data_IF_649765043575
#
_entry.id   IF_649765043575
#
_cell.length_a   1.000
_cell.length_b   1.000
_cell.length_c   1.000
_cell.angle_alpha   90.00
_cell.angle_beta   90.00
_cell.angle_gamma   90.00
#
_symmetry.space_group_name_H-M   'P 1'
#
loop_
_entity.id
_entity.type
_entity.pdbx_description
1 polymer ?
#
# COMPACT_ATOMS: atom_id res chain seq x y z
N UNK A 1 3.68 -30.18 13.22
CA UNK A 1 2.98 -30.57 14.11
C UNK A 1 2.38 -29.11 14.62
N UNK A 2 1.06 -29.14 14.93
CA UNK A 2 0.35 -27.68 15.25
C UNK A 2 0.18 -26.49 14.29
N UNK A 3 0.91 -26.55 12.87
CA UNK A 3 0.47 -25.82 11.77
C UNK A 3 -0.55 -26.49 11.28
N UNK A 4 -1.91 -25.00 10.89
CA UNK A 4 -2.64 -25.00 9.93
C UNK A 4 -2.12 -23.98 9.02
N UNK A 5 -2.40 -24.81 7.64
CA UNK A 5 -2.19 -24.34 6.35
C UNK A 5 -3.45 -23.94 6.14
N UNK A 6 -3.76 -22.43 6.00
CA UNK A 6 -5.07 -21.83 4.81
C UNK A 6 -4.28 -21.52 3.32
N UNK A 7 -5.52 -22.01 2.74
CA UNK A 7 -4.93 -21.33 1.39
C UNK A 7 -6.05 -20.24 1.15
N UNK A 8 -5.12 -19.17 0.85
CA UNK A 8 -6.18 -18.20 0.53
C UNK A 8 -6.04 -17.98 -1.56
N UNK A 9 -7.04 -17.74 -2.53
CA UNK A 9 -6.47 -17.35 -3.58
C UNK A 9 -7.71 -15.76 -3.78
N UNK A 10 -7.18 -14.85 -4.70
CA UNK A 10 -7.67 -13.66 -4.87
C UNK A 10 -7.04 -12.44 -5.79
N UNK A 11 -7.56 -11.76 -6.12
CA UNK A 11 -7.25 -10.22 -6.56
C UNK A 11 -6.69 -9.62 -5.05
N UNK A 12 -5.40 -8.73 -5.33
CA UNK A 12 -5.11 -7.46 -4.18
C UNK A 12 -6.52 -6.99 -3.78
N UNK A 13 -6.91 -6.89 -2.60
CA UNK A 13 -5.79 -7.00 -1.30
C UNK A 13 -6.15 -8.03 -0.58
N UNK A 14 -6.61 -9.46 -1.00
CA UNK A 14 -6.71 -10.83 -0.87
C UNK A 14 -5.33 -10.90 0.58
N UNK A 15 -3.97 -10.99 -0.13
CA UNK A 15 -2.46 -11.13 0.38
C UNK A 15 -2.21 -10.45 1.47
N UNK A 16 -3.25 -9.47 1.96
CA UNK A 16 -2.83 -8.21 2.65
C UNK A 16 -3.05 -9.22 4.47
N UNK A 17 -1.98 -8.91 5.19
CA UNK A 17 -2.32 -9.93 6.64
C UNK A 17 -3.22 -9.56 7.27
N UNK A 18 -3.72 -8.08 7.70
CA UNK A 18 -4.91 -7.26 8.16
C UNK A 18 -6.28 -8.59 7.58
N UNK A 19 -6.43 -8.36 6.33
CA UNK A 19 -7.43 -8.95 5.58
C UNK A 19 -7.57 -10.46 5.55
N UNK A 20 -6.28 -11.11 5.69
CA UNK A 20 -6.10 -12.75 6.43
C UNK A 20 -6.84 -12.95 7.58
N UNK A 21 -5.93 -12.17 8.52
CA UNK A 21 -6.97 -11.91 9.56
C UNK A 21 -8.16 -11.87 10.38
N UNK A 22 -8.60 -10.67 9.81
CA UNK A 22 -10.37 -10.79 9.47
C UNK A 22 -10.74 -11.24 8.91
N UNK A 23 -10.91 -12.31 7.91
CA UNK A 23 -11.37 -13.74 7.23
C UNK A 23 -11.31 -15.07 8.17
N UNK A 24 -10.08 -15.00 8.76
CA UNK A 24 -9.87 -16.41 9.63
C UNK A 24 -10.35 -15.75 11.10
N UNK A 25 -10.08 -15.13 11.54
CA UNK A 25 -10.41 -15.16 13.13
C UNK A 25 -10.04 -13.12 13.48
N UNK A 26 -11.36 -12.70 12.97
CA UNK A 26 -11.02 -11.23 13.83
C UNK A 26 -10.67 -10.85 14.96
N UNK A 27 -9.70 -9.80 14.98
CA UNK A 27 -9.46 -8.99 16.30
C UNK A 27 -10.45 -8.52 16.88
N UNK A 28 -10.64 -8.92 18.64
CA UNK A 28 -11.24 -7.67 19.42
C UNK A 28 -10.64 -6.81 20.27
N UNK A 29 -11.01 -6.02 21.32
CA UNK A 29 -10.48 -5.74 22.27
C UNK A 29 -9.64 -6.05 22.96
N UNK A 30 -8.07 -6.16 23.43
CA UNK A 30 -7.06 -6.50 23.78
C UNK A 30 -6.42 -8.07 23.69
N UNK A 31 -7.42 -8.41 22.29
CA UNK A 31 -6.38 -9.57 21.56
C UNK A 31 -5.37 -9.35 20.58
N UNK A 32 -4.50 -9.97 20.79
CA UNK A 32 -2.87 -9.47 20.15
C UNK A 32 -2.42 -10.74 19.52
N UNK A 33 -2.11 -10.37 17.72
CA UNK A 33 -1.69 -11.47 16.75
C UNK A 33 -0.31 -10.93 16.76
N UNK A 34 0.50 -12.11 16.51
CA UNK A 34 2.11 -11.70 16.12
C UNK A 34 1.90 -12.49 14.75
N UNK A 35 2.83 -11.56 13.60
CA UNK A 35 2.81 -11.89 12.03
C UNK A 35 3.99 -12.12 11.94
N UNK A 36 4.28 -13.28 11.30
CA UNK A 36 6.21 -13.04 10.52
C UNK A 36 5.77 -13.20 8.84
N UNK A 37 6.55 -12.79 7.71
CA UNK A 37 6.67 -13.15 6.84
C UNK A 37 7.43 -13.94 6.72
N UNK A 38 6.98 -14.65 5.73
CA UNK A 38 7.80 -15.79 4.79
C UNK A 38 9.49 -16.00 4.59
N UNK A 39 9.58 -14.46 4.25
CA UNK A 39 11.52 -13.66 4.37
C UNK A 39 12.22 -13.84 5.23
N UNK A 40 10.78 -13.60 6.33
CA UNK A 40 11.67 -13.51 7.55
C UNK A 40 11.85 -14.63 8.72
N UNK A 41 11.11 -15.36 8.62
CA UNK A 41 11.26 -17.18 8.38
C UNK A 41 11.82 -17.67 7.97
N UNK A 42 12.37 -16.93 6.73
CA UNK A 42 13.97 -17.83 5.80
C UNK A 42 15.43 -16.95 6.97
N UNK A 43 15.19 -15.52 7.41
CA UNK A 43 16.31 -15.05 8.24
C UNK A 43 16.29 -15.89 9.29
N UNK A 44 15.57 -16.25 10.18
CA UNK A 44 15.39 -17.01 11.57
C UNK A 44 16.07 -18.51 11.41
N UNK A 45 15.75 -18.92 9.97
CA UNK A 45 15.96 -20.32 9.76
C UNK A 45 17.63 -20.38 9.50
N UNK A 46 17.73 -20.12 8.76
CA UNK A 46 19.37 -19.59 8.62
C UNK A 46 20.01 -19.18 9.36
N UNK A 47 20.02 -18.66 10.59
CA UNK A 47 20.47 -18.14 11.67
C UNK A 47 20.88 -19.81 12.67
N UNK A 48 19.68 -19.68 12.28
CA UNK A 48 19.00 -21.52 13.87
C UNK A 48 20.11 -22.37 13.11
N UNK A 49 20.36 -22.64 11.52
CA UNK A 49 21.07 -23.72 10.90
C UNK A 49 22.62 -23.59 10.81
N UNK A 50 23.05 -22.32 10.54
CA UNK A 50 24.23 -21.69 10.64
C UNK A 50 25.20 -21.18 11.74
N UNK A 51 24.18 -20.61 13.21
CA UNK A 51 24.41 -19.95 13.73
C UNK A 51 24.86 -18.35 13.70
N UNK A 52 25.37 -18.00 12.05
CA UNK A 52 25.18 -16.67 11.65
C UNK A 52 24.18 -16.20 11.18
N UNK A 53 24.19 -14.64 11.41
CA UNK A 53 23.29 -13.66 11.25
C UNK A 53 23.33 -12.95 9.94
N UNK A 54 22.09 -13.30 8.85
CA UNK A 54 21.90 -13.04 7.37
C UNK A 54 21.28 -12.75 7.24
N UNK A 55 21.04 -11.34 7.23
CA UNK A 55 19.74 -10.27 6.56
C UNK A 55 19.75 -10.06 5.27
N UNK A 56 20.54 -10.55 4.68
CA UNK A 56 20.14 -11.01 2.83
C UNK A 56 18.43 -11.26 2.53
N UNK A 57 18.23 -10.45 1.68
CA UNK A 57 16.36 -10.95 1.26
C UNK A 57 16.71 -10.73 -0.30
N UNK A 58 15.74 -11.44 -1.16
CA UNK A 58 15.48 -11.34 -2.02
C UNK A 58 14.15 -10.57 -2.22
N UNK A 59 13.84 -9.01 -3.02
CA UNK A 59 13.36 -8.57 -3.13
C UNK A 59 12.46 -8.55 -4.60
N UNK A 60 11.56 -7.79 -4.58
CA UNK A 60 11.22 -7.55 -6.27
C UNK A 60 11.19 -5.85 -6.80
N UNK A 61 11.95 -6.14 -8.12
CA UNK A 61 11.97 -4.60 -8.72
C UNK A 61 10.60 -4.75 -9.48
N UNK A 62 9.73 -3.78 -9.61
CA UNK A 62 8.56 -4.03 -10.37
C UNK A 62 8.55 -2.03 -10.38
N UNK A 63 7.30 -1.94 -11.26
CA UNK A 63 6.79 -0.32 -11.98
C UNK A 63 7.10 -0.75 -13.33
N UNK A 64 6.30 0.69 -13.74
CA UNK A 64 6.66 0.95 -15.04
C UNK A 64 7.66 1.61 -15.63
N UNK A 65 8.23 2.50 -14.68
CA UNK A 65 9.58 2.83 -15.15
C UNK A 65 10.69 2.24 -15.00
N UNK A 66 10.41 0.94 -13.82
CA UNK A 66 11.85 -0.02 -13.94
C UNK A 66 12.68 -0.44 -15.48
N UNK A 67 13.60 -0.29 -15.37
CA UNK A 67 14.98 -0.53 -16.64
C UNK A 67 14.24 -1.89 -17.02
N UNK A 68 14.31 -3.40 -15.89
CA UNK A 68 14.26 -4.00 -15.38
C UNK A 68 13.42 -4.75 -14.44
N UNK A 69 12.26 -5.38 -14.79
CA UNK A 69 11.47 -6.24 -13.46
C UNK A 69 12.01 -7.46 -13.78
N UNK A 70 11.97 -7.38 -12.30
CA UNK A 70 12.62 -9.03 -11.81
C UNK A 70 12.86 -9.11 -10.10
N UNK A 71 14.28 -9.61 -10.20
CA UNK A 71 14.41 -10.17 -8.68
C UNK A 71 15.72 -9.22 -7.74
N UNK A 72 15.93 -8.86 -7.12
CA UNK A 72 17.88 -8.89 -6.48
C UNK A 72 17.43 -9.16 -5.09
N UNK A 73 19.11 -9.46 -5.06
CA UNK A 73 19.38 -9.51 -3.48
C UNK A 73 19.76 -8.46 -2.71
N UNK A 74 19.22 -7.65 -1.69
CA UNK A 74 19.84 -6.89 -1.06
C UNK A 74 19.69 -7.26 0.40
N UNK A 75 20.56 -6.46 1.13
CA UNK A 75 20.51 -6.58 2.47
C UNK A 75 19.78 -5.14 2.78
N UNK A 76 18.73 -5.20 3.94
CA UNK A 76 18.17 -4.18 4.56
C UNK A 76 19.11 -3.36 4.87
N UNK A 77 18.75 -1.62 4.73
CA UNK A 77 19.18 -0.63 5.24
C UNK A 77 20.41 -0.17 4.33
N UNK A 78 20.53 -1.15 3.14
CA UNK A 78 21.51 -0.82 1.96
C UNK A 78 21.07 0.58 1.25
N UNK A 79 21.82 1.45 0.90
CA UNK A 79 21.30 2.78 -0.07
C UNK A 79 20.98 2.48 -1.38
N UNK A 80 19.39 2.82 -1.46
CA UNK A 80 18.65 1.91 -2.63
C UNK A 80 18.79 3.01 -3.82
N UNK A 81 19.44 4.36 -3.51
CA UNK A 81 19.62 4.90 -4.99
C UNK A 81 20.98 4.60 -5.03
N UNK A 82 21.71 3.79 -4.42
CA UNK A 82 22.88 3.85 -5.18
C UNK A 82 23.09 2.38 -6.38
N UNK A 83 21.93 1.54 -6.02
CA UNK A 83 21.07 0.74 -7.18
C UNK A 83 20.79 1.17 -8.31
N UNK A 84 20.72 2.58 -8.26
CA UNK A 84 20.51 3.29 -9.94
C UNK A 84 21.81 2.85 -10.37
N UNK A 85 21.94 2.71 -11.75
CA UNK A 85 23.25 2.66 -12.41
C UNK A 85 23.44 1.13 -12.70
N UNK A 86 22.82 0.02 -11.90
CA UNK A 86 22.91 -1.53 -12.22
C UNK A 86 21.54 -1.75 -13.40
N UNK A 87 22.18 -2.61 -13.91
CA UNK A 87 21.08 -3.21 -14.58
C UNK A 87 19.55 -3.24 -14.78
N UNK A 88 19.31 -2.98 -13.28
CA UNK A 88 17.72 -3.61 -12.68
C UNK A 88 16.90 -1.87 -13.01
N UNK A 89 17.86 -0.95 -12.99
CA UNK A 89 17.16 0.86 -12.68
C UNK A 89 17.53 1.28 -13.51
N UNK A 90 16.65 1.86 -14.31
CA UNK A 90 16.51 3.32 -15.11
C UNK A 90 16.99 4.45 -14.07
N UNK A 91 17.80 5.25 -14.61
CA UNK A 91 17.87 6.49 -13.54
C UNK A 91 17.09 7.37 -15.28
N UNK A 92 16.04 8.33 -14.43
CA UNK A 92 15.47 8.94 -15.17
C UNK A 92 15.44 10.42 -14.06
N UNK A 93 15.52 11.42 -14.79
CA UNK A 93 15.44 12.70 -13.70
C UNK A 93 13.24 12.85 -12.98
N UNK A 94 12.58 12.40 -13.81
CA UNK A 94 11.63 12.17 -13.40
C UNK A 94 10.70 10.99 -13.07
N UNK A 95 11.69 10.20 -12.10
CA UNK A 95 11.17 8.54 -11.43
C UNK A 95 10.64 8.78 -9.89
N UNK A 96 9.94 8.24 -9.78
CA UNK A 96 9.56 7.95 -8.56
C UNK A 96 9.78 6.60 -7.81
N UNK A 97 10.44 6.55 -7.11
CA UNK A 97 11.30 5.34 -6.36
C UNK A 97 10.66 4.91 -5.26
N UNK A 98 9.93 3.80 -4.63
CA UNK A 98 8.99 3.37 -3.68
C UNK A 98 9.34 2.27 -2.82
N UNK A 99 9.57 2.46 -1.62
CA UNK A 99 10.66 1.16 -0.73
C UNK A 99 8.89 0.62 -0.81
N UNK A 100 8.81 -0.34 -0.84
CA UNK A 100 6.95 -0.96 -1.48
C UNK A 100 6.27 -0.80 -2.31
N UNK A 101 5.30 -1.38 -2.21
CA UNK A 101 4.37 -0.93 -3.15
C UNK A 101 4.00 0.37 -3.67
N UNK A 102 3.12 0.30 -4.83
CA UNK A 102 2.07 2.06 -5.21
C UNK A 102 1.27 2.22 -4.15
N UNK A 103 0.27 1.68 -3.70
CA UNK A 103 -0.19 1.89 -2.75
C UNK A 103 0.09 2.19 -1.11
N UNK A 104 1.14 1.30 -0.54
CA UNK A 104 1.30 1.60 0.95
C UNK A 104 2.73 1.74 0.90
N UNK A 105 3.60 1.77 0.01
CA UNK A 105 5.15 2.30 -0.12
C UNK A 105 5.39 3.54 0.45
N UNK A 106 6.67 3.85 0.87
CA UNK A 106 7.05 4.80 0.85
C UNK A 106 8.11 5.45 0.27
N UNK A 107 8.39 6.66 -0.11
CA UNK A 107 8.68 7.23 -1.57
C UNK A 107 10.12 7.30 -0.83
N UNK A 108 11.50 6.78 -1.56
CA UNK A 108 12.76 6.83 -1.01
C UNK A 108 13.08 8.38 -1.78
N UNK A 109 13.99 8.74 -0.89
CA UNK A 109 14.57 10.81 -1.32
C UNK A 109 16.06 10.29 -0.74
N UNK A 110 16.74 11.70 -1.00
CA UNK A 110 17.66 11.82 -0.59
C UNK A 110 18.12 11.72 1.36
N UNK A 111 16.81 12.23 1.81
CA UNK A 111 16.76 12.06 3.12
C UNK A 111 16.36 11.01 3.56
N UNK A 112 15.82 10.08 2.75
CA UNK A 112 15.55 8.60 3.22
C UNK A 112 15.70 7.45 2.19
N UNK A 113 17.37 7.43 1.88
CA UNK A 113 17.48 6.60 1.00
C UNK A 113 17.57 5.04 1.18
N UNK A 114 17.52 4.31 2.11
CA UNK A 114 17.96 3.01 2.99
C UNK A 114 16.48 1.99 2.40
N UNK A 115 16.85 1.42 2.15
CA UNK A 115 16.01 -0.18 2.19
C UNK A 115 15.44 -0.19 3.63
N UNK A 116 13.99 -0.32 3.42
CA UNK A 116 13.42 -0.76 4.92
C UNK A 116 13.94 -2.28 5.01
N UNK A 117 13.48 -2.65 6.81
CA UNK A 117 14.13 -3.62 7.24
C UNK A 117 12.76 -4.60 6.43
N UNK A 118 11.40 -4.48 6.59
CA UNK A 118 10.54 -5.17 6.17
C UNK A 118 10.32 -5.24 4.81
N UNK A 119 11.23 -4.41 3.59
CA UNK A 119 11.32 -4.37 2.42
C UNK A 119 10.96 -5.95 1.47
N UNK A 120 10.15 -6.19 0.48
CA UNK A 120 9.90 -6.49 -0.09
C UNK A 120 10.36 -6.45 -1.37
N UNK A 121 9.81 -5.64 -2.04
CA UNK A 121 9.82 -4.84 -3.16
C UNK A 121 10.74 -3.43 -2.91
N UNK A 122 10.73 -3.22 -4.25
CA UNK A 122 11.13 -1.34 -5.01
C UNK A 122 10.11 -1.53 -6.24
N UNK A 123 9.11 -0.13 -5.79
CA UNK A 123 8.71 0.37 -7.12
C UNK A 123 9.00 1.51 -7.57
N UNK A 124 9.25 1.22 -8.98
CA UNK A 124 9.64 3.00 -9.69
C UNK A 124 8.30 2.69 -10.95
N UNK A 125 8.07 4.15 -10.76
CA UNK A 125 7.08 4.76 -11.27
C UNK A 125 7.52 6.12 -11.78
N UNK A 126 6.82 6.85 -13.13
CA UNK A 126 7.22 8.27 -13.58
C UNK A 126 6.23 9.16 -12.27
N UNK A 127 7.12 10.14 -12.17
CA UNK A 127 6.80 10.77 -10.98
C UNK A 127 5.52 11.93 -11.74
N UNK A 128 5.67 12.62 -12.79
CA UNK A 128 4.75 13.17 -13.51
C UNK A 128 4.61 14.77 -12.93
N UNK A 129 6.02 15.21 -13.22
CA UNK A 129 5.95 16.32 -13.62
C UNK A 129 6.74 16.80 -14.42
N UNK A 130 6.64 16.05 -15.74
CA UNK A 130 7.24 16.80 -16.94
C UNK A 130 5.99 16.64 -18.12
N UNK A 131 4.61 16.42 -17.52
CA UNK A 131 3.64 16.57 -18.47
C UNK A 131 2.90 17.74 -18.77
N UNK A 132 2.81 18.55 -19.86
CA UNK A 132 2.07 20.01 -20.01
C UNK A 132 0.85 18.95 -20.38
N UNK A 133 0.40 19.57 -19.32
CA UNK A 133 -1.75 19.01 -19.81
C UNK A 133 -2.33 20.47 -20.71
N UNK A 134 -1.84 20.37 -22.02
CA UNK A 134 -2.93 21.44 -22.43
C UNK A 134 -4.27 22.04 -22.29
N UNK A 135 -5.14 20.82 -22.15
CA UNK A 135 -6.06 20.79 -21.46
C UNK A 135 -6.70 20.77 -20.38
N UNK A 136 -5.47 20.50 -19.37
CA UNK A 136 -6.31 20.61 -17.84
C UNK A 136 -7.33 19.24 -17.70
N UNK A 137 -8.10 19.44 -16.71
CA UNK A 137 -8.99 18.53 -16.43
C UNK A 137 -10.36 18.16 -17.39
N UNK A 138 -9.92 18.88 -18.22
CA UNK A 138 -10.62 18.54 -20.06
C UNK A 138 -10.49 17.90 -20.81
N UNK A 139 -8.95 17.52 -20.63
CA UNK A 139 -8.59 16.76 -21.46
C UNK A 139 -9.19 15.15 -21.50
N UNK A 140 -9.67 14.53 -22.75
CA UNK A 140 -9.70 13.44 -22.89
C UNK A 140 -9.75 11.86 -22.43
N UNK A 141 -7.76 12.46 -22.09
CA UNK A 141 -7.03 11.52 -21.91
C UNK A 141 -7.21 9.54 -21.47
N UNK A 142 -7.39 9.44 -22.95
CA UNK A 142 -7.28 7.68 -23.30
C UNK A 142 -6.17 7.19 -22.97
N UNK A 143 -5.38 7.18 -22.36
CA UNK A 143 -4.08 6.78 -21.70
C UNK A 143 -3.95 6.64 -20.33
N UNK A 144 -4.43 7.08 -19.51
CA UNK A 144 -5.02 7.33 -18.14
C UNK A 144 -6.22 6.53 -17.30
N UNK A 145 -5.88 5.83 -16.45
CA UNK A 145 -6.88 4.79 -15.59
C UNK A 145 -8.20 6.01 -15.24
N UNK A 146 -9.47 5.24 -15.04
CA UNK A 146 -10.27 5.90 -14.58
C UNK A 146 -11.14 5.46 -13.79
N UNK A 147 -11.18 5.50 -12.74
CA UNK A 147 -11.97 4.57 -11.79
C UNK A 147 -13.65 5.16 -11.61
N UNK A 148 -13.75 6.40 -11.91
CA UNK A 148 -15.36 6.78 -11.88
C UNK A 148 -15.79 7.16 -13.61
N UNK A 149 -15.02 6.67 -14.68
CA UNK A 149 -15.19 6.77 -15.74
C UNK A 149 -14.97 8.66 -16.20
N UNK A 150 -14.27 9.36 -15.43
CA UNK A 150 -13.98 10.47 -16.00
C UNK A 150 -13.47 10.75 -16.97
N UNK A 151 -12.65 10.03 -17.80
CA UNK A 151 -11.86 9.84 -18.94
C UNK A 151 -11.88 9.27 -19.66
N UNK A 152 -12.19 9.28 -21.21
CA UNK A 152 -12.69 8.39 -22.25
C UNK A 152 -11.98 6.74 -22.67
N UNK A 153 -10.92 6.81 -21.54
CA UNK A 153 -9.82 5.83 -21.17
C UNK A 153 -10.81 4.44 -21.35
N UNK A 154 -12.35 4.46 -20.72
CA UNK A 154 -12.65 3.30 -20.43
C UNK A 154 -13.65 2.89 -21.61
N UNK A 155 -13.73 3.59 -22.87
CA UNK A 155 -14.20 3.39 -23.87
C UNK A 155 -13.47 2.52 -24.51
N UNK A 156 -12.05 1.85 -24.26
CA UNK A 156 -10.59 1.23 -25.15
C UNK A 156 -10.97 -0.23 -24.27
N UNK A 157 -11.68 -0.48 -23.55
CA UNK A 157 -12.08 -2.09 -22.73
C UNK A 157 -11.12 -2.15 -21.71
N UNK A 158 -11.74 -3.55 -21.08
CA UNK A 158 -10.89 -3.87 -19.58
C UNK A 158 -9.79 -3.87 -19.23
N UNK A 159 -9.18 -4.84 -20.50
CA UNK A 159 -7.71 -5.57 -20.51
C UNK A 159 -6.17 -5.10 -21.03
N UNK A 160 -6.38 -3.47 -20.60
CA UNK A 160 -5.36 -2.47 -20.97
C UNK A 160 -4.89 -2.24 -20.03
N UNK A 161 -3.21 -2.20 -20.12
CA UNK A 161 -2.46 -1.48 -19.37
C UNK A 161 -2.32 -0.10 -18.87
N UNK A 162 -2.02 0.31 -17.79
CA UNK A 162 -2.01 1.68 -17.09
C UNK A 162 -0.73 1.66 -16.71
N UNK A 163 0.35 2.91 -17.11
CA UNK A 163 1.37 3.55 -16.63
C UNK A 163 0.63 4.44 -15.82
N UNK A 164 0.52 4.19 -14.38
CA UNK A 164 0.33 5.27 -13.16
C UNK A 164 1.46 6.37 -12.87
N UNK A 165 1.32 7.13 -13.45
CA UNK A 165 2.22 8.14 -12.02
C UNK A 165 1.96 8.89 -10.75
N UNK A 166 2.96 8.90 -10.01
CA UNK A 166 2.83 9.90 -8.88
C UNK A 166 2.19 10.95 -8.41
N UNK A 167 1.35 11.46 -9.31
CA UNK A 167 0.45 12.49 -8.83
C UNK A 167 -1.19 12.08 -8.34
N UNK A 168 -1.58 13.59 -8.24
CA UNK A 168 -3.14 13.18 -7.34
C UNK A 168 -4.10 13.78 -8.24
N UNK A 169 -4.22 12.97 -9.09
CA UNK A 169 -5.55 12.97 -9.75
C UNK A 169 -6.84 13.88 -9.47
N UNK A 170 -7.02 15.03 -8.78
CA UNK A 170 -7.87 15.57 -8.23
C UNK A 170 -7.57 16.58 -7.01
N UNK A 171 -8.75 16.97 -6.39
CA UNK A 171 -8.31 18.27 -5.39
C UNK A 171 -8.54 17.25 -3.89
N UNK A 172 -7.64 17.69 -2.89
CA UNK A 172 -8.10 17.36 -1.73
C UNK A 172 -9.67 18.21 -1.18
N UNK A 173 -10.48 17.41 -0.97
CA UNK A 173 -11.98 17.87 -0.49
C UNK A 173 -12.44 17.24 0.90
N UNK A 174 -13.04 17.73 2.24
CA UNK A 174 -13.87 17.51 2.89
C UNK A 174 -14.56 15.95 2.64
N UNK A 175 -14.31 14.99 3.22
CA UNK A 175 -14.89 13.48 3.05
C UNK A 175 -16.20 13.76 3.09
N UNK A 176 -16.67 13.03 2.11
CA UNK A 176 -18.57 13.07 1.70
C UNK A 176 -18.69 11.28 1.65
N UNK A 177 -19.96 11.21 2.03
CA UNK A 177 -20.17 9.88 1.61
C UNK A 177 -21.13 9.24 0.41
N UNK A 178 -20.33 8.90 -0.20
CA UNK A 178 -20.39 8.17 -1.71
C UNK A 178 -20.97 6.67 -1.94
N UNK A 179 -20.33 5.73 -0.87
CA UNK A 179 -20.26 4.27 -1.14
C UNK A 179 -19.10 3.94 -1.76
N UNK A 180 -17.97 4.95 -2.17
CA UNK A 180 -16.60 4.35 -3.13
C UNK A 180 -16.18 2.96 -2.56
N UNK A 181 -15.79 3.22 -0.99
CA UNK A 181 -15.03 2.53 -0.66
C UNK A 181 -16.07 1.16 -0.38
N UNK A 182 -16.80 1.00 -0.06
CA UNK A 182 -17.87 -0.40 0.28
C UNK A 182 -17.69 -0.92 -1.03
N UNK A 183 -17.24 -0.22 -2.47
CA UNK A 183 -16.68 -1.50 -3.98
C UNK A 183 -15.27 -1.91 -3.70
N UNK A 184 -14.75 -1.88 -2.53
CA UNK A 184 -13.26 -1.74 -2.63
C UNK A 184 -12.78 -2.30 -1.38
N UNK A 185 -13.28 -2.06 -0.43
CA UNK A 185 -12.86 -2.36 1.19
C UNK A 185 -13.27 -4.27 0.96
N UNK A 186 -12.13 -5.09 1.53
CA UNK A 186 -12.26 -6.24 1.36
C UNK A 186 -12.82 -7.15 2.53
N UNK A 187 -13.47 -6.24 3.68
CA UNK A 187 -13.66 -6.50 4.45
C UNK A 187 -15.34 -6.60 5.16
N UNK A 188 -16.09 -7.43 5.89
CA UNK A 188 -17.31 -6.76 6.33
C UNK A 188 -17.64 -5.65 7.14
N UNK A 189 -17.18 -4.29 7.16
CA UNK A 189 -17.45 -3.65 7.77
C UNK A 189 -17.39 -2.57 7.44
N UNK A 190 -18.13 -1.55 7.94
CA UNK A 190 -18.65 -0.05 7.14
C UNK A 190 -16.87 1.00 7.03
N UNK A 191 -16.20 0.97 5.80
CA UNK A 191 -15.48 2.26 5.90
C UNK A 191 -15.62 3.50 6.24
N UNK A 192 -16.71 3.83 5.03
CA UNK A 192 -16.93 5.37 5.41
C UNK A 192 -17.41 5.87 6.83
N UNK A 193 -18.54 4.96 7.70
CA UNK A 193 -18.54 5.27 9.27
C UNK A 193 -17.12 5.33 9.74
N UNK A 194 -16.57 3.91 9.80
CA UNK A 194 -15.24 3.89 10.54
C UNK A 194 -14.16 5.13 10.21
N UNK A 195 -14.42 5.66 9.28
CA UNK A 195 -13.19 6.74 8.79
C UNK A 195 -13.64 7.93 9.71
N UNK A 196 -14.99 8.59 9.54
CA UNK A 196 -15.77 9.50 10.17
C UNK A 196 -15.78 9.40 11.81
N UNK A 197 -15.85 8.04 12.16
CA UNK A 197 -16.10 8.01 13.54
C UNK A 197 -14.23 8.27 14.21
N UNK A 198 -13.53 7.65 13.55
CA UNK A 198 -11.74 8.18 13.52
C UNK A 198 -11.63 9.62 13.32
N UNK A 199 -12.15 10.45 12.27
CA UNK A 199 -12.10 11.65 12.00
C UNK A 199 -12.53 12.94 13.44
N UNK A 200 -14.15 11.98 14.25
CA UNK A 200 -14.58 12.72 14.95
C UNK A 200 -14.01 12.61 16.32
N UNK A 201 -12.63 11.49 16.51
CA UNK A 201 -12.31 10.61 17.68
C UNK A 201 -13.02 10.02 18.81
N UNK A 202 -14.10 9.94 17.81
CA UNK A 202 -15.25 9.19 18.70
C UNK A 202 -15.09 7.63 18.84
N UNK A 203 -14.51 7.27 20.22
CA UNK A 203 -13.96 6.15 20.76
C UNK A 203 -14.71 4.63 20.68
N UNK A 204 -15.84 5.59 21.04
CA UNK A 204 -16.60 4.32 21.46
C UNK A 204 -17.33 3.81 20.13
N UNK A 205 -17.65 4.77 19.12
CA UNK A 205 -18.28 4.38 17.64
C UNK A 205 -17.20 3.45 17.00
N UNK A 206 -16.01 4.35 17.08
CA UNK A 206 -14.82 3.67 16.37
C UNK A 206 -14.60 2.03 16.75
N UNK A 207 -14.69 1.84 18.11
CA UNK A 207 -15.14 0.15 18.34
C UNK A 207 -16.15 0.26 18.19
N UNK A 208 -17.21 0.28 17.96
CA UNK A 208 -18.42 -0.19 18.00
C UNK A 208 -18.68 -1.04 16.36
N UNK A 209 -17.74 -0.28 15.32
CA UNK A 209 -17.25 0.12 14.08
C UNK A 209 -16.12 -0.90 13.84
N UNK A 210 -15.86 -2.01 14.69
CA UNK A 210 -14.61 -2.74 14.23
C UNK A 210 -13.32 -2.43 14.20
N UNK A 211 -13.28 -1.14 14.87
CA UNK A 211 -11.42 -0.09 14.25
C UNK A 211 -10.56 -1.46 14.97
N UNK A 212 -10.48 -2.32 15.44
CA UNK A 212 -9.98 -3.62 16.32
C UNK A 212 -9.56 -4.76 14.95
N UNK A 213 -10.09 -4.53 14.50
CA UNK A 213 -10.16 -5.39 13.32
C UNK A 213 -9.35 -4.88 11.56
N UNK A 214 -9.06 -3.98 11.37
CA UNK A 214 -8.41 -3.41 10.55
C UNK A 214 -7.10 -2.68 10.92
N UNK A 215 -6.26 -3.09 9.80
CA UNK A 215 -4.84 -1.89 9.50
C UNK A 215 -4.89 -1.05 8.66
N UNK A 216 -3.99 -0.26 8.50
CA UNK A 216 -3.93 1.35 7.61
C UNK A 216 -4.19 0.93 6.49
N UNK A 217 -3.25 0.00 6.12
CA UNK A 217 -3.60 -0.40 4.52
C UNK A 217 -4.26 -1.50 3.84
N UNK A 218 -5.30 -1.50 5.03
CA UNK A 218 -6.78 -1.90 4.78
C UNK A 218 -7.13 -1.09 3.35
N UNK A 219 -7.02 0.10 4.19
CA UNK A 219 -7.86 1.50 3.42
C UNK A 219 -6.72 2.07 2.03
N UNK A 220 -5.76 1.25 1.60
CA UNK A 220 -4.94 1.91 0.50
C UNK A 220 -5.72 1.65 -0.82
N UNK A 221 -6.83 0.75 -1.35
CA UNK A 221 -7.79 0.72 -1.95
C UNK A 221 -8.58 1.93 -2.34
N UNK A 222 -9.21 1.91 -0.88
CA UNK A 222 -10.52 3.22 -0.43
C UNK A 222 -9.66 4.43 -0.63
N UNK A 223 -8.56 5.16 -0.52
CA UNK A 223 -7.33 5.77 -1.00
C UNK A 223 -7.57 6.24 -1.93
N UNK A 224 -7.41 5.30 -2.61
CA UNK A 224 -7.13 5.35 -4.32
C UNK A 224 -7.91 5.47 -5.13
N UNK A 225 -9.36 5.18 -4.63
CA UNK A 225 -10.59 5.36 -5.27
C UNK A 225 -11.52 6.93 -4.80
N UNK A 226 -10.66 7.02 -3.71
CA UNK A 226 -11.35 8.53 -2.97
C UNK A 226 -11.50 9.57 -3.57
N UNK A 227 -12.53 10.04 -4.18
CA UNK A 227 -13.12 11.45 -4.68
C UNK A 227 -12.90 12.75 -4.00
N UNK A 228 -12.22 12.20 -3.02
CA UNK A 228 -12.06 13.72 -1.71
C UNK A 228 -10.53 13.91 -1.33
N UNK A 229 -9.58 12.86 -1.74
CA UNK A 229 -8.37 12.84 -2.07
C UNK A 229 -7.66 12.58 -0.34
N UNK A 230 -8.51 12.22 0.30
CA UNK A 230 -8.11 11.66 1.30
C UNK A 230 -7.08 11.06 1.93
N UNK A 231 -6.72 11.24 3.10
CA UNK A 231 -5.31 10.11 3.38
C UNK A 231 -5.45 9.10 4.56
N UNK A 232 -6.46 8.29 4.03
CA UNK A 232 -7.16 7.65 4.34
C UNK A 232 -6.32 6.05 5.72
N UNK A 233 -4.98 6.18 5.19
CA UNK A 233 -3.87 5.09 5.66
C UNK A 233 -3.69 5.45 6.86
N UNK A 234 -3.44 7.23 6.79
CA UNK A 234 -3.07 7.78 7.54
C UNK A 234 -3.70 8.46 9.08
N UNK A 235 -5.23 8.72 8.74
CA UNK A 235 -6.47 8.49 9.44
C UNK A 235 -6.69 7.65 10.34
N UNK A 236 -6.55 6.55 9.67
CA UNK A 236 -6.79 5.21 10.80
C UNK A 236 -5.63 4.63 11.47
N UNK A 237 -4.28 4.88 10.89
CA UNK A 237 -3.33 5.46 12.12
C UNK A 237 -3.39 5.83 13.33
N UNK A 238 -3.54 7.21 12.82
CA UNK A 238 -3.79 8.28 13.55
C UNK A 238 -4.71 7.57 14.95
N UNK A 239 -6.11 7.08 14.44
CA UNK A 239 -7.11 6.58 15.44
C UNK A 239 -7.01 5.43 16.08
N UNK A 240 -5.93 4.43 15.60
CA UNK A 240 -5.30 2.95 16.02
C UNK A 240 -4.09 3.46 17.43
N UNK A 241 -3.30 4.88 17.65
CA UNK A 241 -2.22 5.13 17.66
C UNK A 241 -3.00 5.82 19.45
N UNK A 242 -4.34 6.60 19.05
CA UNK A 242 -5.54 7.17 20.44
C UNK A 242 -5.93 5.93 21.22
N UNK A 243 -6.07 5.19 20.14
CA UNK A 243 -6.78 3.52 21.08
C UNK A 243 -5.59 3.31 21.91
N UNK A 244 -4.37 3.45 21.77
CA UNK A 244 -3.33 2.37 22.20
C UNK A 244 -3.02 3.27 23.44
N UNK A 245 -3.30 4.55 23.42
CA UNK A 245 -2.99 5.61 24.44
C UNK A 245 -3.88 5.55 25.66
N UNK A 246 -4.93 5.39 25.03
CA UNK A 246 -6.08 5.31 25.96
C UNK A 246 -6.59 4.19 26.72
N UNK A 247 -5.74 3.16 26.23
CA UNK A 247 -5.83 2.08 26.65
C UNK A 247 -4.55 1.29 27.97
N UNK A 248 -3.36 2.72 27.84
CA UNK A 248 -2.15 2.16 28.85
C UNK A 248 -1.94 3.76 29.57
#
# INVERSE_FOLDING_TARGET
QGVEVVSVEGPHPAGNVGVLINHIRPLNKGEVVWTLKATDLLVVGRFLRTGKVDFSRTIAIAGSDAAQRGYATITPGARVLDLYGSDLCVKKEHERVINGDVLTGVRISDERPFASLNIDQISIIPEGDDYDEAFGWIAPRFKQFSANRSYFSWLLGKKREYAFDARIKGGERAMIMSHEYDRVFPMDIFPEQLIKATIAYDIDKMEALGIYEVAPEDFALCEFVCSSKMELQYIIRNGLDLLYKEMN
#
